data_IF_735692369989
#
_entry.id   IF_735692369989
#
_cell.length_a   1.000
_cell.length_b   1.000
_cell.length_c   1.000
_cell.angle_alpha   90.00
_cell.angle_beta   90.00
_cell.angle_gamma   90.00
#
_symmetry.space_group_name_H-M   'P 1'
#
loop_
_entity.id
_entity.type
_entity.pdbx_description
1 polymer ?
#
# COMPACT_ATOMS: atom_id res chain seq x y z
N UNK A 1 23.47 19.14 -3.92
CA UNK A 1 21.66 18.78 -4.33
C UNK A 1 22.07 17.57 -3.00
N UNK A 2 21.18 17.14 -2.42
CA UNK A 2 21.08 15.63 -1.88
C UNK A 2 20.98 14.70 -3.33
N UNK A 3 21.82 13.71 -3.23
CA UNK A 3 21.56 12.72 -3.90
C UNK A 3 19.94 11.86 -3.37
N UNK A 4 18.96 11.72 -3.48
CA UNK A 4 17.65 11.12 -3.25
C UNK A 4 17.48 9.64 -4.58
N UNK A 5 17.02 8.94 -3.88
CA UNK A 5 17.12 7.43 -4.86
C UNK A 5 15.86 7.86 -6.05
N UNK A 6 16.20 7.06 -7.14
CA UNK A 6 15.12 7.61 -8.26
C UNK A 6 14.00 6.76 -8.41
N UNK A 7 12.83 7.50 -8.60
CA UNK A 7 11.65 6.83 -8.92
C UNK A 7 11.71 5.52 -9.50
N UNK A 8 12.57 5.60 -10.36
CA UNK A 8 12.26 3.70 -10.52
C UNK A 8 13.33 2.76 -9.81
N UNK A 9 14.32 3.18 -8.95
CA UNK A 9 14.63 2.37 -8.18
C UNK A 9 13.50 1.78 -7.07
N UNK A 10 12.70 2.43 -6.58
CA UNK A 10 11.38 2.51 -5.76
C UNK A 10 10.64 1.68 -6.78
N UNK A 11 10.14 2.04 -8.19
CA UNK A 11 8.77 1.33 -8.72
C UNK A 11 9.77 -0.63 -9.12
N UNK A 12 10.75 -0.66 -9.29
CA UNK A 12 11.57 -1.72 -9.24
C UNK A 12 11.00 -2.36 -7.97
N UNK A 13 10.92 -2.14 -7.05
CA UNK A 13 10.55 -2.73 -5.83
C UNK A 13 9.53 -2.46 -5.09
N UNK A 14 8.93 -2.44 -5.95
CA UNK A 14 6.70 -2.31 -6.18
C UNK A 14 6.08 -1.06 -5.33
N UNK A 15 7.20 0.02 -5.52
CA UNK A 15 7.10 1.40 -4.44
C UNK A 15 6.67 2.17 -5.94
N UNK A 16 5.13 2.85 -5.92
CA UNK A 16 5.13 4.03 -6.76
C UNK A 16 4.58 5.04 -6.26
N UNK A 17 6.01 6.13 -6.26
CA UNK A 17 5.81 7.24 -5.22
C UNK A 17 6.27 8.37 -6.55
N UNK A 18 5.92 9.42 -6.27
CA UNK A 18 6.19 10.60 -6.62
C UNK A 18 7.25 10.78 -6.69
N UNK A 19 8.15 11.80 -7.48
CA UNK A 19 9.37 12.83 -6.98
C UNK A 19 9.17 13.49 -5.39
N UNK A 20 8.22 14.22 -5.73
CA UNK A 20 7.67 14.96 -4.54
C UNK A 20 7.58 14.17 -3.23
N UNK A 21 7.15 12.71 -3.19
CA UNK A 21 6.90 11.86 -2.18
C UNK A 21 8.09 11.36 -1.58
N UNK A 22 9.18 11.06 -2.49
CA UNK A 22 10.51 11.15 -1.88
C UNK A 22 10.85 12.15 -1.56
N UNK A 23 11.09 13.49 -2.21
CA UNK A 23 11.29 14.58 -1.12
C UNK A 23 10.92 14.57 -0.06
N UNK A 24 9.54 14.50 0.19
CA UNK A 24 8.74 14.52 1.48
C UNK A 24 9.39 13.07 2.75
N UNK A 25 9.65 12.10 2.17
CA UNK A 25 10.38 11.25 2.95
C UNK A 25 11.59 11.64 3.55
N UNK A 26 12.57 12.63 2.73
CA UNK A 26 13.58 13.29 2.99
C UNK A 26 13.46 14.00 4.30
N UNK A 27 12.26 14.73 3.88
CA UNK A 27 11.93 15.80 4.86
C UNK A 27 11.67 15.37 6.21
N UNK A 28 10.93 14.76 6.29
CA UNK A 28 10.39 14.20 7.49
C UNK A 28 11.10 13.36 8.17
N UNK A 29 13.14 12.76 7.85
CA UNK A 29 13.82 11.45 8.07
C UNK A 29 14.79 12.04 8.18
N UNK A 30 15.70 12.22 9.14
CA UNK A 30 16.60 12.48 8.99
C UNK A 30 17.70 11.45 8.92
N UNK A 31 18.90 11.15 8.11
CA UNK A 31 19.83 10.45 7.75
C UNK A 31 19.76 9.06 7.10
N UNK A 32 18.37 9.26 6.46
CA UNK A 32 18.56 8.71 5.23
C UNK A 32 19.37 8.62 3.84
N UNK A 33 20.52 7.57 4.34
CA UNK A 33 21.71 7.11 2.93
C UNK A 33 21.34 6.02 1.94
N UNK A 34 20.70 5.39 1.81
CA UNK A 34 19.75 3.97 1.54
C UNK A 34 18.88 3.77 0.84
N UNK A 35 17.98 3.39 -0.07
CA UNK A 35 17.15 2.85 -0.97
C UNK A 35 16.02 2.07 0.17
N UNK A 36 17.39 1.45 1.29
CA UNK A 36 16.33 0.87 2.04
C UNK A 36 16.02 1.67 3.52
N UNK A 37 16.55 2.47 3.39
CA UNK A 37 16.34 3.25 4.70
C UNK A 37 15.33 4.61 4.23
N UNK A 38 15.15 4.86 3.14
CA UNK A 38 13.58 5.54 2.85
C UNK A 38 12.74 4.27 2.75
N UNK A 39 12.92 3.09 2.43
CA UNK A 39 11.53 2.20 1.98
C UNK A 39 11.35 2.00 3.77
N UNK A 40 12.39 1.51 4.63
CA UNK A 40 11.70 1.91 6.05
C UNK A 40 10.83 2.88 6.90
N UNK A 41 11.48 4.18 6.43
CA UNK A 41 10.12 5.49 6.59
C UNK A 41 8.96 5.05 5.74
N UNK A 42 9.29 4.80 4.43
CA UNK A 42 7.87 5.18 3.91
C UNK A 42 6.98 4.27 4.33
N UNK A 43 7.10 2.82 5.36
CA UNK A 43 6.39 2.18 5.86
C UNK A 43 5.83 2.53 7.03
N UNK A 44 6.18 3.50 7.36
CA UNK A 44 5.18 4.14 8.61
C UNK A 44 4.20 5.39 8.32
N UNK A 45 4.57 5.70 6.49
CA UNK A 45 3.72 7.29 6.28
C UNK A 45 2.77 6.29 5.70
N UNK A 46 1.48 7.41 5.84
CA UNK A 46 0.16 7.59 4.36
C UNK A 46 0.83 7.33 2.80
N UNK A 47 0.92 6.27 2.18
CA UNK A 47 0.87 6.31 1.13
C UNK A 47 0.21 7.53 -0.23
N UNK A 48 -0.82 7.65 0.63
CA UNK A 48 -1.37 8.86 -0.10
C UNK A 48 -0.57 10.44 -0.21
N UNK A 49 0.24 10.14 0.73
CA UNK A 49 0.86 11.69 0.83
C UNK A 49 2.19 11.41 -0.30
N UNK A 50 2.80 10.28 -0.94
CA UNK A 50 4.06 9.55 -1.31
C UNK A 50 3.45 9.72 -2.72
N UNK A 51 2.75 9.54 -3.19
CA UNK A 51 2.36 9.78 -4.88
C UNK A 51 1.05 10.50 -5.29
N UNK A 52 1.56 10.60 -6.37
CA UNK A 52 0.42 11.27 -7.43
C UNK A 52 -0.59 11.08 -7.87
N UNK A 53 -0.34 9.27 -8.32
CA UNK A 53 -0.83 8.36 -9.42
C UNK A 53 -1.30 7.53 -9.14
N UNK A 54 -0.22 6.83 -8.01
CA UNK A 54 -0.07 5.50 -7.93
C UNK A 54 0.34 4.48 -8.93
N UNK A 55 0.20 3.33 -8.99
CA UNK A 55 0.48 2.27 -9.83
C UNK A 55 0.03 2.30 -11.32
N UNK A 56 -1.47 2.39 -10.91
CA UNK A 56 -2.13 2.41 -12.47
C UNK A 56 -1.59 3.48 -12.94
N UNK A 57 -0.80 4.06 -14.29
CA UNK A 57 -0.57 5.33 -14.74
C UNK A 57 -1.57 5.65 -16.43
N UNK A 58 -2.47 4.59 -16.56
CA UNK A 58 -3.64 4.91 -17.52
C UNK A 58 -4.95 5.23 -17.10
N UNK A 59 -5.55 5.30 -17.63
CA UNK A 59 -7.51 5.90 -16.86
C UNK A 59 -8.07 4.65 -17.04
N UNK A 60 -7.18 3.68 -18.18
CA UNK A 60 -8.27 2.14 -18.39
C UNK A 60 -8.17 1.39 -17.21
N UNK A 61 -9.26 0.81 -16.94
CA UNK A 61 -10.18 -0.41 -16.18
C UNK A 61 -8.81 -1.19 -15.93
N UNK A 62 -7.97 -1.50 -15.02
CA UNK A 62 -6.95 -2.04 -14.54
C UNK A 62 -7.86 -3.75 -14.94
N UNK A 63 -7.47 -4.55 -15.46
CA UNK A 63 -7.25 -5.72 -15.59
C UNK A 63 -6.51 -6.99 -14.73
N UNK A 64 -5.46 -6.61 -14.95
CA UNK A 64 -4.48 -7.26 -13.93
C UNK A 64 -3.43 -6.39 -13.14
N UNK A 65 -3.18 -7.00 -11.70
CA UNK A 65 -2.11 -5.99 -10.61
C UNK A 65 -1.13 -6.30 -10.86
N UNK A 66 0.20 -5.33 -11.09
CA UNK A 66 1.75 -5.32 -11.38
C UNK A 66 2.20 -5.86 -10.66
N UNK A 67 3.30 -6.38 -10.83
CA UNK A 67 4.55 -7.62 -9.52
C UNK A 67 5.41 -6.91 -10.03
N UNK A 68 6.48 -6.91 -8.66
CA UNK A 68 5.93 -6.58 -7.45
C UNK A 68 4.95 -4.98 -7.57
N UNK A 69 4.21 -5.18 -6.38
CA UNK A 69 3.47 -3.36 -6.00
C UNK A 69 3.24 -3.91 -4.32
N UNK A 70 3.80 -2.32 -3.98
CA UNK A 70 3.25 -2.13 -2.57
C UNK A 70 1.97 -1.85 -2.31
N UNK A 71 1.07 -1.80 -1.52
CA UNK A 71 -0.16 -1.33 -1.14
C UNK A 71 -0.31 -0.98 0.17
N UNK A 72 -0.66 0.09 0.51
CA UNK A 72 -1.76 0.26 2.29
C UNK A 72 -2.98 -0.20 2.23
N UNK A 73 -3.13 -1.35 3.73
CA UNK A 73 -4.00 -1.81 3.85
C UNK A 73 -4.80 -0.76 4.57
N UNK A 74 -6.20 -0.25 4.29
CA UNK A 74 -7.08 0.57 4.95
C UNK A 74 -7.78 0.19 5.77
N UNK A 75 -8.19 -1.46 5.28
CA UNK A 75 -9.38 -1.83 6.02
C UNK A 75 -9.64 -3.19 6.42
N UNK A 76 -9.71 -3.74 7.19
CA UNK A 76 -10.22 -5.76 7.04
C UNK A 76 -11.06 -5.72 8.02
N UNK A 77 -12.15 -6.53 7.33
CA UNK A 77 -13.39 -6.82 7.66
C UNK A 77 -13.81 -8.39 7.66
N UNK A 78 -14.56 -8.69 7.91
CA UNK A 78 -14.61 -10.43 8.20
C UNK A 78 -16.56 -9.95 8.17
N UNK A 79 -16.77 -10.82 6.29
CA UNK A 79 -17.52 -10.25 5.42
C UNK A 79 -18.54 -11.47 5.31
N UNK A 80 -18.38 -12.34 6.32
CA UNK A 80 -18.78 -13.82 6.46
C UNK A 80 -19.90 -13.59 7.45
N UNK A 81 -20.15 -12.60 8.17
CA UNK A 81 -20.82 -12.51 9.74
C UNK A 81 -21.10 -11.02 9.43
N UNK A 82 -22.20 -10.90 9.87
CA UNK A 82 -22.57 -8.98 9.98
C UNK A 82 -22.05 -8.44 10.70
N UNK A 83 -22.11 -6.92 10.50
CA UNK A 83 -21.28 -6.02 10.84
C UNK A 83 -21.20 -5.89 12.38
N UNK A 84 -22.11 -6.08 12.68
CA UNK A 84 -22.81 -6.38 14.44
C UNK A 84 -21.95 -7.30 15.47
N UNK A 85 -21.52 -8.06 14.71
CA UNK A 85 -21.16 -9.75 15.15
C UNK A 85 -20.14 -9.82 14.51
N UNK A 86 -19.08 -8.98 14.62
CA UNK A 86 -17.52 -9.48 14.21
C UNK A 86 -16.91 -10.75 15.32
N UNK A 87 -17.34 -11.72 14.76
CA UNK A 87 -16.62 -12.92 15.35
C UNK A 87 -16.00 -13.62 13.68
N UNK A 88 -14.47 -14.08 14.34
CA UNK A 88 -13.43 -15.15 13.50
C UNK A 88 -14.44 -16.21 12.62
N UNK A 89 -15.57 -16.56 13.27
CA UNK A 89 -15.56 -17.63 12.66
C UNK A 89 -17.17 -17.52 12.21
N UNK A 90 -17.84 -18.04 11.09
CA UNK A 90 -16.93 -18.34 9.80
C UNK A 90 -15.96 -17.16 9.33
N UNK A 91 -14.80 -17.36 8.43
CA UNK A 91 -13.94 -16.37 8.10
C UNK A 91 -13.94 -15.76 6.72
N UNK A 92 -13.98 -14.78 5.95
CA UNK A 92 -14.22 -14.70 5.12
C UNK A 92 -13.61 -13.16 4.79
N UNK A 93 -12.52 -12.64 5.04
CA UNK A 93 -11.81 -11.09 4.74
C UNK A 93 -12.01 -10.40 3.41
N UNK A 94 -12.47 -9.38 3.60
CA UNK A 94 -12.53 -8.48 2.53
C UNK A 94 -11.69 -7.15 3.02
N UNK A 95 -10.74 -7.10 2.18
CA UNK A 95 -9.68 -6.69 2.84
C UNK A 95 -9.43 -5.03 1.21
N UNK A 96 -9.65 -3.49 2.39
CA UNK A 96 -9.83 -2.61 1.32
C UNK A 96 -7.97 -2.01 1.00
N UNK A 97 -7.84 -1.92 0.35
CA UNK A 97 -6.05 -1.75 -0.22
C UNK A 97 -6.38 -0.05 -1.01
N UNK A 98 -4.94 0.78 -1.21
CA UNK A 98 -4.94 1.57 -1.53
C UNK A 98 -3.11 1.79 -1.75
N UNK A 99 -3.20 2.08 -2.94
CA UNK A 99 -1.64 2.35 -3.87
C UNK A 99 -1.63 4.26 -3.62
N UNK A 100 -2.22 4.86 -2.97
CA UNK A 100 -2.18 5.94 -2.40
C UNK A 100 -2.91 7.12 -3.79
N UNK A 101 -3.73 6.47 -4.86
CA UNK A 101 -4.37 7.26 -5.60
C UNK A 101 -6.25 7.63 -5.07
N UNK A 102 -6.61 7.93 -5.32
CA UNK A 102 -8.30 8.02 -5.13
C UNK A 102 -9.11 7.08 -5.23
N UNK A 103 -8.83 5.78 -5.93
CA UNK A 103 -9.36 5.15 -6.04
C UNK A 103 -9.18 3.77 -4.70
N UNK A 104 -9.53 3.24 -4.09
CA UNK A 104 -9.87 1.97 -3.11
C UNK A 104 -9.64 0.57 -4.06
N UNK A 105 -8.70 -0.23 -3.67
CA UNK A 105 -9.31 -1.66 -4.37
C UNK A 105 -9.87 -2.58 -2.98
N UNK A 106 -10.55 -3.62 -3.74
CA UNK A 106 -11.26 -4.48 -2.45
C UNK A 106 -10.96 -5.85 -3.18
N UNK A 107 -9.57 -6.36 -2.12
CA UNK A 107 -9.76 -7.62 -2.19
C UNK A 107 -10.18 -8.56 -1.30
N UNK A 108 -10.74 -9.87 -1.62
CA UNK A 108 -11.38 -11.11 -1.01
C UNK A 108 -10.17 -12.28 -0.77
N UNK A 109 -10.08 -12.43 0.75
CA UNK A 109 -9.87 -13.55 1.01
C UNK A 109 -10.02 -15.14 0.08
N UNK A 110 -9.62 -15.62 -0.65
CA UNK A 110 -9.86 -16.45 -1.88
C UNK A 110 -8.85 -17.88 -1.22
N UNK A 111 -9.09 -19.14 -1.84
CA UNK A 111 -8.19 -20.65 -1.12
C UNK A 111 -7.27 -21.12 0.11
N UNK A 112 -6.86 -20.32 0.37
CA UNK A 112 -6.32 -20.15 1.75
C UNK A 112 -6.22 -19.00 3.02
N UNK A 113 -6.19 -19.16 4.01
CA UNK A 113 -6.20 -18.11 4.87
C UNK A 113 -4.80 -17.28 4.84
N UNK A 114 -4.80 -16.29 4.95
CA UNK A 114 -3.74 -15.26 4.91
C UNK A 114 -3.22 -14.95 6.37
N UNK A 115 -2.96 -15.59 7.28
CA UNK A 115 -2.77 -15.58 8.81
C UNK A 115 -2.26 -14.06 9.20
N UNK A 116 -1.12 -13.76 8.68
CA UNK A 116 -0.75 -12.40 8.66
C UNK A 116 -1.96 -11.02 8.64
N UNK A 117 -3.16 -10.98 7.91
CA UNK A 117 -4.29 -10.30 7.89
C UNK A 117 -5.58 -11.02 9.16
N UNK A 118 -5.45 -9.80 9.70
CA UNK A 118 -6.73 -9.99 10.62
C UNK A 118 -7.51 -8.39 10.86
N UNK A 119 -8.74 -8.67 11.66
CA UNK A 119 -9.54 -7.77 11.55
C UNK A 119 -8.98 -6.44 12.36
N UNK A 120 -8.97 -5.18 12.37
CA UNK A 120 -9.05 -4.37 13.47
C UNK A 120 -9.97 -4.14 14.83
N UNK A 121 -8.91 -3.65 15.75
CA UNK A 121 -9.67 -4.54 17.33
C UNK A 121 -10.72 -2.75 17.06
#
# INVERSE_FOLDING_TARGET
>A
MAEFPTVEEFESRGWYLSKEGIEYIASENEGLNSIKDYIEAAKDMDISLLTTQGFNKTNEKLKEIPSPVVLQVVEVRNIAVPSIHQNDNPRLLQVTLTDGAKKKLKAIEIHEKVDCLRQGN
#
